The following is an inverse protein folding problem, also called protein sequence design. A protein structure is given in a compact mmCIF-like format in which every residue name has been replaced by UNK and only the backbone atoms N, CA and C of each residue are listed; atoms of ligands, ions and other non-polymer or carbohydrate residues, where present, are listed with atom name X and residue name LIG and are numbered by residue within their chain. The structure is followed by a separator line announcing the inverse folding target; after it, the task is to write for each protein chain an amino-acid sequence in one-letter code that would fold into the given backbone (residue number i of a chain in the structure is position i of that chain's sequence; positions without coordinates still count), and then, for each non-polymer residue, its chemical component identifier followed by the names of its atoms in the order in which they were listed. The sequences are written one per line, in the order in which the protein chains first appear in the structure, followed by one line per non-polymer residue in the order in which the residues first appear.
data_IF_519204610125
#
_entry.id   IF_519204610125
#
_cell.length_a   1.000
_cell.length_b   1.000
_cell.length_c   1.000
_cell.angle_alpha   90.00
_cell.angle_beta   90.00
_cell.angle_gamma   90.00
#
_symmetry.space_group_name_H-M   'P 1'
#
loop_
_entity.id
_entity.type
_entity.pdbx_description
1 polymer ?
#
# COMPACT_ATOMS: atom_id res chain seq x y z
N UNK A 1 -5.91 -8.94 77.45
CA UNK A 1 -5.04 -9.57 76.58
C UNK A 1 -5.84 -9.87 74.98
N UNK A 2 -5.88 -9.18 74.65
CA UNK A 2 -5.33 -8.70 73.55
C UNK A 2 -5.10 -8.98 72.30
N UNK A 3 -5.49 -8.07 71.28
CA UNK A 3 -5.20 -8.53 69.59
C UNK A 3 -6.01 -9.85 68.89
N UNK A 4 -6.13 -9.46 67.64
CA UNK A 4 -6.25 -8.08 66.61
C UNK A 4 -7.13 -8.50 65.49
N UNK A 5 -7.64 -8.02 64.85
CA UNK A 5 -7.88 -7.32 63.26
C UNK A 5 -9.13 -8.54 62.16
N UNK A 6 -9.79 -7.99 61.81
CA UNK A 6 -10.72 -7.65 60.54
C UNK A 6 -10.23 -8.69 59.68
N UNK A 7 -10.66 -8.96 59.29
CA UNK A 7 -10.84 -9.62 57.56
C UNK A 7 -11.57 -8.87 56.61
N UNK A 8 -11.61 -8.29 55.12
CA UNK A 8 -13.10 -7.68 54.38
C UNK A 8 -13.12 -8.75 54.06
N UNK A 9 -14.88 -9.09 53.84
CA UNK A 9 -14.97 -10.30 52.73
C UNK A 9 -15.38 -9.17 51.68
N UNK A 10 -14.38 -9.43 50.09
CA UNK A 10 -14.97 -8.81 49.44
C UNK A 10 -16.23 -9.50 48.68
N UNK A 11 -17.02 -8.14 47.93
CA UNK A 11 -18.40 -8.24 47.29
C UNK A 11 -17.82 -8.78 46.05
N UNK A 12 -18.00 -9.38 45.45
CA UNK A 12 -18.14 -9.64 43.87
C UNK A 12 -18.97 -9.40 43.63
N UNK A 13 -19.08 -7.98 42.63
CA UNK A 13 -19.49 -6.97 41.98
C UNK A 13 -19.73 -7.94 40.49
N UNK A 14 -20.96 -8.76 40.54
CA UNK A 14 -21.01 -9.17 39.10
C UNK A 14 -21.78 -8.35 38.16
N UNK A 15 -21.44 -7.57 37.45
CA UNK A 15 -21.31 -6.42 36.73
C UNK A 15 -20.56 -5.74 35.28
N UNK A 16 -20.50 -6.49 34.45
CA UNK A 16 -19.92 -6.30 33.24
C UNK A 16 -19.54 -7.37 32.08
N UNK A 17 -20.15 -7.57 31.40
CA UNK A 17 -20.41 -8.14 30.32
C UNK A 17 -21.89 -8.25 29.59
N UNK A 18 -21.42 -6.75 29.10
CA UNK A 18 -22.37 -6.38 28.13
C UNK A 18 -22.19 -4.89 27.12
N UNK A 19 -21.35 -5.48 26.76
CA UNK A 19 -20.94 -4.17 25.69
C UNK A 19 -19.66 -5.30 24.39
N UNK A 20 -19.25 -6.46 24.47
CA UNK A 20 -18.92 -6.96 23.17
C UNK A 20 -20.01 -8.07 22.47
N UNK A 21 -21.57 -7.66 22.41
CA UNK A 21 -22.16 -7.96 21.41
C UNK A 21 -23.26 -7.04 20.36
N UNK A 22 -22.50 -5.90 20.35
CA UNK A 22 -23.05 -4.71 19.34
C UNK A 22 -22.50 -4.12 18.48
N UNK A 23 -21.33 -4.55 18.00
CA UNK A 23 -20.68 -4.90 16.83
C UNK A 23 -20.58 -6.08 16.13
N UNK A 24 -21.45 -7.09 16.05
CA UNK A 24 -21.56 -8.30 15.09
C UNK A 24 -22.95 -8.24 14.54
N UNK A 25 -23.61 -6.99 13.90
CA UNK A 25 -24.53 -6.56 12.72
C UNK A 25 -24.31 -5.80 11.89
N UNK A 26 -22.88 -5.48 12.01
CA UNK A 26 -22.31 -4.70 10.64
C UNK A 26 -21.86 -5.91 9.68
N UNK A 27 -23.06 -5.74 8.33
CA UNK A 27 -23.02 -7.14 7.44
C UNK A 27 -21.55 -7.63 7.35
N UNK A 28 -21.54 -8.53 6.70
CA UNK A 28 -20.07 -9.52 6.79
C UNK A 28 -19.50 -8.35 5.91
N UNK A 29 -18.10 -7.85 6.13
CA UNK A 29 -17.80 -6.91 5.48
C UNK A 29 -17.08 -7.84 4.06
N UNK A 30 -17.67 -7.15 2.78
CA UNK A 30 -17.62 -8.11 1.80
C UNK A 30 -16.12 -8.04 1.73
N UNK A 31 -15.02 -9.08 1.20
CA UNK A 31 -13.19 -9.44 1.29
C UNK A 31 -12.90 -8.13 0.28
N UNK A 32 -11.80 -7.72 0.92
CA UNK A 32 -11.03 -6.47 0.29
C UNK A 32 -10.61 -7.34 -1.16
N UNK A 33 -10.61 -6.52 -2.42
CA UNK A 33 -10.66 -6.59 -3.66
C UNK A 33 -9.36 -5.87 -3.80
N UNK A 34 -8.48 -6.38 -4.39
CA UNK A 34 -6.87 -5.97 -5.14
C UNK A 34 -7.57 -5.45 -6.77
N UNK A 35 -6.61 -4.25 -6.77
CA UNK A 35 -7.31 -3.31 -8.09
C UNK A 35 -5.63 -2.39 -8.38
N UNK A 36 -5.10 -2.70 -9.79
CA UNK A 36 -4.19 -2.46 -10.45
C UNK A 36 -5.07 -0.82 -10.74
N UNK A 37 -3.96 0.18 -10.74
CA UNK A 37 -4.45 1.44 -11.65
C UNK A 37 -3.51 1.63 -12.71
N UNK A 38 -3.96 1.87 -13.68
CA UNK A 38 -3.12 2.15 -14.82
C UNK A 38 -3.43 3.35 -15.57
N UNK A 39 -2.19 3.71 -16.17
CA UNK A 39 -2.34 5.56 -16.88
C UNK A 39 -3.35 5.26 -18.37
N UNK A 40 -4.31 5.85 -18.22
CA UNK A 40 -5.53 5.94 -19.22
C UNK A 40 -4.59 6.40 -20.62
N UNK A 41 -5.09 5.49 -21.62
CA UNK A 41 -4.43 5.98 -22.87
C UNK A 41 -4.64 7.18 -23.31
N UNK A 42 -3.78 7.95 -23.94
CA UNK A 42 -3.77 9.45 -24.60
C UNK A 42 -3.97 9.13 -25.75
N UNK A 43 -5.34 9.66 -26.40
CA UNK A 43 -5.71 9.36 -27.86
C UNK A 43 -5.97 10.53 -28.41
N UNK A 44 -5.13 11.56 -29.81
CA UNK A 44 -5.15 12.07 -30.25
C UNK A 44 -5.16 13.79 -29.54
N UNK A 45 -3.92 13.75 -28.58
CA UNK A 45 -3.70 14.70 -27.20
C UNK A 45 -2.41 14.80 -28.14
N UNK A 46 -1.81 16.37 -27.71
CA UNK A 46 -0.77 16.96 -28.02
C UNK A 46 0.50 16.73 -27.20
N UNK A 47 1.62 16.71 -27.42
CA UNK A 47 3.08 16.35 -26.65
C UNK A 47 2.74 16.62 -24.89
N UNK A 48 2.10 18.24 -24.83
CA UNK A 48 1.82 18.80 -23.85
C UNK A 48 0.94 18.38 -23.13
N UNK A 49 -0.14 17.24 -23.76
CA UNK A 49 -1.06 17.33 -23.26
C UNK A 49 -1.21 15.67 -22.85
N UNK A 50 -0.29 14.82 -22.66
CA UNK A 50 0.19 13.47 -22.35
C UNK A 50 0.28 12.57 -21.20
N UNK A 51 0.65 13.99 -20.44
CA UNK A 51 0.24 14.09 -18.51
C UNK A 51 -1.11 13.49 -18.25
N UNK A 52 -2.09 14.38 -19.05
CA UNK A 52 -3.66 13.46 -18.71
C UNK A 52 -4.39 11.91 -18.08
N UNK A 53 -3.70 11.59 -18.95
CA UNK A 53 -3.72 9.37 -18.80
C UNK A 53 -2.96 9.18 -17.45
N UNK A 54 -1.91 9.71 -16.89
CA UNK A 54 -1.43 10.04 -15.74
C UNK A 54 -2.26 10.87 -14.92
N UNK A 55 -2.94 11.71 -14.46
CA UNK A 55 -3.93 12.65 -14.04
C UNK A 55 -5.14 12.06 -13.57
N UNK A 56 -5.67 11.36 -14.54
CA UNK A 56 -6.59 10.63 -14.13
C UNK A 56 -6.39 9.19 -13.27
N UNK A 57 -5.19 8.60 -13.78
CA UNK A 57 -5.06 7.45 -12.87
C UNK A 57 -4.70 8.36 -11.84
N UNK A 58 -4.30 9.34 -11.38
CA UNK A 58 -3.81 9.83 -10.18
C UNK A 58 -4.92 10.42 -8.79
N UNK A 59 -6.24 10.61 -9.56
CA UNK A 59 -7.64 11.18 -9.09
C UNK A 59 -7.84 9.59 -8.51
N UNK A 60 -7.56 8.72 -9.35
CA UNK A 60 -8.24 7.81 -9.02
C UNK A 60 -7.48 6.80 -7.88
N UNK A 61 -6.43 6.56 -8.13
CA UNK A 61 -5.45 6.82 -7.10
C UNK A 61 -5.72 7.27 -5.66
N UNK A 62 -6.23 8.48 -5.44
CA UNK A 62 -6.19 8.99 -4.55
C UNK A 62 -7.42 9.07 -3.61
N UNK A 63 -8.50 8.68 -4.49
CA UNK A 63 -10.26 8.69 -4.26
C UNK A 63 -10.01 7.55 -3.92
N UNK A 64 -9.83 6.39 -4.30
CA UNK A 64 -10.29 4.87 -4.08
C UNK A 64 -9.34 4.18 -2.85
N UNK A 65 -7.96 5.20 -2.47
CA UNK A 65 -7.33 4.56 -1.47
C UNK A 65 -8.38 4.74 0.01
N UNK A 66 -9.77 5.98 -0.13
CA UNK A 66 -10.56 5.79 0.63
C UNK A 66 -11.47 4.55 0.88
N UNK A 67 -11.30 4.01 0.18
CA UNK A 67 -12.42 2.84 0.13
C UNK A 67 -11.69 1.65 0.58
N UNK A 68 -12.13 0.92 2.09
CA UNK A 68 -11.43 0.34 2.50
C UNK A 68 -11.66 -1.39 1.86
N UNK A 69 -12.44 -1.73 0.70
CA UNK A 69 -13.06 -3.10 0.22
C UNK A 69 -11.96 -2.78 -0.84
N UNK A 70 -11.30 -1.89 -1.41
CA UNK A 70 -10.74 -2.12 -2.39
C UNK A 70 -9.33 -2.09 -2.45
N UNK A 71 -8.53 -2.70 -2.37
CA UNK A 71 -6.66 -2.52 -2.10
C UNK A 71 -6.41 -2.28 -3.25
N UNK A 72 -5.52 -1.04 -3.26
CA UNK A 72 -4.50 -0.80 -3.95
C UNK A 72 -3.42 -1.44 -4.56
N UNK A 73 -3.23 -2.25 -5.51
CA UNK A 73 -1.49 -2.71 -5.54
C UNK A 73 -0.82 -1.30 -5.91
N UNK A 74 0.54 -1.35 -5.37
CA UNK A 74 1.54 -0.41 -4.94
C UNK A 74 2.20 0.40 -6.65
N UNK A 75 1.88 1.65 -6.67
CA UNK A 75 2.37 1.37 -8.37
C UNK A 75 3.64 1.78 -8.50
N UNK A 76 4.84 1.13 -7.41
CA UNK A 76 6.30 1.16 -7.94
C UNK A 76 6.10 -1.03 -8.11
N UNK A 77 4.99 -1.58 -8.40
CA UNK A 77 5.27 -2.57 -8.43
C UNK A 77 4.85 -2.75 -9.90
N UNK A 78 4.62 -1.87 -10.89
CA UNK A 78 4.07 -1.67 -11.81
C UNK A 78 5.75 -1.97 -12.70
N UNK A 79 6.34 -1.58 -12.09
CA UNK A 79 8.25 -1.72 -12.79
C UNK A 79 8.55 -3.35 -12.90
N UNK A 80 7.80 -4.57 -12.21
CA UNK A 80 7.86 -5.64 -12.70
C UNK A 80 7.13 -6.37 -13.83
N UNK A 81 6.39 -5.47 -14.82
CA UNK A 81 5.30 -5.56 -15.45
C UNK A 81 6.00 -4.61 -16.96
N UNK A 82 5.72 -5.59 -18.22
CA UNK A 82 5.40 -5.02 -19.41
C UNK A 82 5.10 -3.33 -19.51
N UNK A 83 6.18 -2.64 -19.70
CA UNK A 83 5.48 -1.28 -19.93
C UNK A 83 5.19 -0.74 -21.11
N UNK A 84 3.97 -0.67 -21.53
CA UNK A 84 3.92 -0.72 -23.22
C UNK A 84 3.70 0.88 -23.37
N UNK A 85 3.51 1.41 -24.78
CA UNK A 85 3.43 2.56 -24.85
C UNK A 85 2.12 3.13 -24.65
N UNK A 86 0.81 1.99 -24.81
CA UNK A 86 -0.55 2.19 -24.49
C UNK A 86 -0.76 1.29 -23.62
N UNK A 87 -1.29 1.74 -22.50
CA UNK A 87 -2.28 0.32 -21.81
C UNK A 87 -3.77 0.28 -22.64
N UNK A 88 -3.66 -0.43 -23.13
CA UNK A 88 -4.98 -1.50 -23.82
C UNK A 88 -5.25 -2.42 -22.68
N UNK A 89 -6.40 -3.31 -23.50
CA UNK A 89 -7.16 -3.86 -22.42
C UNK A 89 -6.23 -5.25 -22.61
N UNK A 90 -5.92 -5.90 -23.66
CA UNK A 90 -4.57 -7.07 -23.27
C UNK A 90 -3.59 -6.30 -22.45
N UNK A 91 -2.67 -5.27 -22.64
CA UNK A 91 -1.79 -4.65 -21.74
C UNK A 91 -2.38 -4.79 -20.06
N UNK A 92 -3.39 -4.02 -19.73
CA UNK A 92 -4.54 -4.43 -18.56
C UNK A 92 -4.34 -5.64 -17.87
N UNK A 93 -4.68 -6.46 -18.55
CA UNK A 93 -4.96 -7.58 -18.57
C UNK A 93 -3.80 -8.56 -17.80
N UNK A 94 -3.04 -8.03 -18.79
CA UNK A 94 -1.28 -8.97 -18.83
C UNK A 94 -0.98 -8.23 -17.25
N UNK A 95 -0.99 -6.85 -16.85
CA UNK A 95 -0.47 -6.66 -15.64
C UNK A 95 -1.03 -6.90 -14.52
N UNK A 96 -2.69 -6.80 -14.44
CA UNK A 96 -3.78 -7.65 -13.95
C UNK A 96 -3.22 -9.41 -13.05
N UNK A 97 -2.80 -10.13 -14.10
CA UNK A 97 -2.45 -11.08 -13.78
C UNK A 97 -1.32 -11.49 -13.34
N UNK A 98 -0.20 -10.49 -13.65
CA UNK A 98 1.18 -10.30 -13.16
C UNK A 98 1.61 -9.72 -11.70
N UNK A 99 0.70 -9.19 -11.27
CA UNK A 99 0.54 -8.56 -9.94
C UNK A 99 -0.64 -8.89 -9.12
N UNK A 100 -1.10 -10.00 -9.71
CA UNK A 100 -2.66 -10.86 -8.95
C UNK A 100 -3.73 -9.91 -8.72
N UNK A 101 -3.58 -8.71 -9.29
CA UNK A 101 -4.81 -7.78 -9.34
C UNK A 101 -6.20 -8.75 -9.74
N UNK A 102 -7.39 -8.52 -8.67
CA UNK A 102 -8.39 -9.02 -9.30
C UNK A 102 -8.94 -8.24 -10.63
N UNK A 103 -8.65 -6.79 -10.00
CA UNK A 103 -9.16 -5.83 -11.48
C UNK A 103 -8.19 -4.70 -11.77
N UNK A 104 -8.73 -4.75 -13.24
CA UNK A 104 -7.26 -3.41 -13.95
C UNK A 104 -8.62 -2.38 -14.49
N UNK A 105 -7.85 -1.33 -13.64
CA UNK A 105 -8.70 0.23 -14.05
C UNK A 105 -7.75 0.91 -15.20
N UNK A 106 -8.83 0.42 -16.12
CA UNK A 106 -7.75 1.52 -17.54
C UNK A 106 -8.69 2.54 -18.19
N UNK A 107 -8.67 3.31 -19.05
CA UNK A 107 -9.19 3.86 -19.79
C UNK A 107 -8.62 4.63 -20.75
N UNK A 108 -9.42 5.81 -21.77
CA UNK A 108 -8.39 6.35 -22.30
C UNK A 108 -9.02 7.92 -22.02
N UNK A 109 -7.97 8.98 -22.41
CA UNK A 109 -8.59 10.01 -22.44
C UNK A 109 -8.45 10.71 -24.10
N UNK A 110 -9.28 11.48 -24.63
CA UNK A 110 -9.45 11.47 -26.20
C UNK A 110 -9.74 13.15 -26.56
N UNK A 111 -9.26 14.02 -27.05
CA UNK A 111 -10.00 14.85 -27.91
C UNK A 111 -10.30 15.09 -28.39
N UNK A 112 -11.91 15.54 -28.18
CA UNK A 112 -13.31 15.29 -29.19
C UNK A 112 -13.46 16.82 -29.20
N UNK A 113 -12.99 17.74 -30.50
CA UNK A 113 -13.10 19.02 -30.86
C UNK A 113 -12.48 19.88 -29.87
N UNK A 114 -12.81 21.06 -29.26
CA UNK A 114 -12.33 21.57 -28.09
C UNK A 114 -12.23 21.58 -26.58
N UNK A 115 -13.16 19.79 -26.38
CA UNK A 115 -13.10 19.04 -25.11
C UNK A 115 -12.17 18.15 -24.90
N UNK A 116 -12.34 17.26 -23.90
CA UNK A 116 -12.13 15.84 -23.72
C UNK A 116 -12.82 15.09 -23.39
N UNK A 117 -12.67 13.94 -24.01
CA UNK A 117 -13.80 12.59 -23.38
C UNK A 117 -12.51 11.97 -22.76
N UNK A 118 -13.46 11.68 -21.19
CA UNK A 118 -12.20 10.05 -20.49
C UNK A 118 -13.89 8.94 -20.69
N UNK A 119 -13.06 8.02 -20.72
CA UNK A 119 -13.42 6.85 -21.36
C UNK A 119 -13.18 5.94 -20.08
N UNK A 120 -13.83 5.92 -19.31
CA UNK A 120 -13.19 5.11 -18.11
C UNK A 120 -13.46 3.47 -18.17
N UNK A 121 -12.48 2.40 -17.73
CA UNK A 121 -12.89 1.21 -18.25
C UNK A 121 -12.21 0.35 -16.98
N UNK A 122 -13.06 -0.95 -16.89
CA UNK A 122 -12.05 -1.97 -15.95
C UNK A 122 -12.37 -3.15 -16.22
N UNK A 123 -11.59 -4.39 -15.70
CA UNK A 123 -11.47 -5.30 -16.83
C UNK A 123 -11.43 -6.22 -15.28
N UNK A 124 -12.33 -7.31 -15.21
CA UNK A 124 -12.27 -8.24 -13.77
C UNK A 124 -11.81 -9.32 -14.10
N UNK A 125 -10.59 -9.84 -13.49
CA UNK A 125 -10.04 -10.93 -13.48
C UNK A 125 -10.99 -12.12 -12.82
N UNK A 126 -11.99 -13.24 -13.62
CA UNK A 126 -12.48 -14.58 -12.80
C UNK A 126 -11.70 -15.36 -12.82
N UNK A 127 -12.09 -16.75 -12.19
CA UNK A 127 -11.06 -18.13 -12.22
C UNK A 127 -11.42 -18.47 -14.13
N UNK A 128 -12.42 -18.27 -14.58
CA UNK A 128 -12.74 -18.43 -15.41
C UNK A 128 -12.78 -17.94 -17.33
N UNK A 129 -12.84 -16.13 -16.72
CA UNK A 129 -13.14 -15.54 -17.58
C UNK A 129 -12.41 -14.16 -17.42
N UNK A 130 -12.31 -13.20 -18.35
CA UNK A 130 -12.32 -11.50 -18.02
C UNK A 130 -13.73 -11.30 -18.67
N UNK A 131 -14.11 -10.01 -17.24
CA UNK A 131 -15.35 -9.53 -17.71
C UNK A 131 -14.96 -8.30 -17.92
N UNK A 132 -14.88 -7.42 -18.90
CA UNK A 132 -14.70 -5.97 -19.91
C UNK A 132 -16.09 -5.10 -19.09
N UNK A 133 -15.70 -3.88 -18.54
CA UNK A 133 -16.82 -3.01 -18.27
C UNK A 133 -16.54 -1.65 -18.97
N UNK A 134 -16.98 -0.70 -19.80
CA UNK A 134 -17.14 0.22 -20.04
C UNK A 134 -18.09 1.34 -19.64
N UNK A 135 -17.64 2.22 -18.65
CA UNK A 135 -18.95 3.17 -17.82
C UNK A 135 -18.78 4.09 -18.57
N UNK A 136 -19.72 5.06 -18.44
CA UNK A 136 -19.94 6.45 -18.94
C UNK A 136 -19.08 7.40 -19.82
N UNK A 137 -18.94 7.59 -20.93
CA UNK A 137 -17.98 8.41 -21.07
C UNK A 137 -18.36 10.14 -20.45
N UNK A 138 -16.66 10.43 -19.67
CA UNK A 138 -17.19 11.98 -18.83
C UNK A 138 -16.08 12.94 -19.48
N UNK A 139 -17.71 13.81 -20.43
CA UNK A 139 -17.23 14.97 -20.92
C UNK A 139 -16.74 15.99 -20.07
N UNK A 140 -15.25 16.72 -20.47
CA UNK A 140 -14.11 17.81 -19.72
C UNK A 140 -14.67 18.99 -21.00
N UNK A 141 -15.54 20.03 -20.57
CA UNK A 141 -14.98 20.92 -21.29
C UNK A 141 -13.87 21.92 -20.30
N UNK A 142 -13.95 22.99 -21.38
CA UNK A 142 -12.59 23.50 -21.16
C UNK A 142 -12.39 24.05 -19.82
N UNK A 143 -11.73 24.00 -19.16
CA UNK A 143 -11.23 24.60 -17.74
C UNK A 143 -11.92 23.51 -16.36
N UNK A 144 -12.86 22.94 -16.71
CA UNK A 144 -13.73 21.82 -16.05
C UNK A 144 -12.63 20.62 -15.49
N UNK A 145 -11.26 20.24 -15.43
CA UNK A 145 -10.99 19.32 -15.78
C UNK A 145 -11.37 18.67 -13.92
N UNK A 146 -10.59 19.65 -13.22
CA UNK A 146 -10.64 19.27 -11.57
C UNK A 146 -12.06 19.01 -10.73
N UNK A 147 -13.02 19.69 -11.97
CA UNK A 147 -14.16 19.42 -11.22
C UNK A 147 -14.64 17.84 -11.49
N UNK A 148 -14.70 17.63 -13.13
CA UNK A 148 -14.64 16.03 -13.49
C UNK A 148 -13.89 14.91 -13.17
N UNK A 149 -12.59 15.01 -12.83
CA UNK A 149 -11.56 14.09 -12.39
C UNK A 149 -12.39 13.76 -10.59
N UNK A 150 -13.18 14.55 -10.13
CA UNK A 150 -13.84 14.54 -8.57
C UNK A 150 -14.86 12.98 -8.91
N UNK A 151 -15.08 13.38 -9.94
CA UNK A 151 -16.87 12.06 -9.84
C UNK A 151 -16.09 10.86 -10.21
N UNK A 152 -14.97 10.62 -10.76
CA UNK A 152 -14.79 9.80 -11.98
C UNK A 152 -14.36 8.13 -10.70
N UNK A 153 -13.91 8.44 -9.51
CA UNK A 153 -13.60 7.29 -8.64
C UNK A 153 -14.82 6.79 -7.93
N UNK A 154 -16.27 7.66 -7.52
CA UNK A 154 -17.50 7.22 -7.14
C UNK A 154 -18.14 6.62 -8.41
N UNK A 155 -17.71 6.68 -10.04
CA UNK A 155 -18.24 5.97 -10.96
C UNK A 155 -17.59 4.87 -10.72
N UNK A 156 -16.91 4.60 -11.06
CA UNK A 156 -16.01 3.17 -10.83
C UNK A 156 -16.40 2.33 -9.08
N UNK A 157 -16.63 3.35 -8.31
CA UNK A 157 -16.98 2.40 -7.03
C UNK A 157 -18.39 1.73 -6.97
N UNK A 158 -19.41 2.74 -7.82
CA UNK A 158 -21.10 2.22 -7.85
C UNK A 158 -20.69 1.00 -8.90
N UNK A 159 -19.87 0.83 -10.02
CA UNK A 159 -19.66 0.38 -11.23
C UNK A 159 -19.29 -1.13 -10.67
N UNK A 160 -18.28 -1.12 -9.76
CA UNK A 160 -17.72 -2.03 -8.98
C UNK A 160 -18.65 -2.62 -7.83
N UNK A 161 -19.83 -2.05 -7.81
CA UNK A 161 -20.75 -2.33 -6.35
C UNK A 161 -20.42 -2.60 -5.09
N UNK A 162 -19.57 -1.49 -4.80
CA UNK A 162 -18.67 -0.73 -3.50
C UNK A 162 -20.06 -0.35 -2.76
N UNK A 163 -20.72 -1.05 -1.68
CA UNK A 163 -21.50 0.10 -1.37
C UNK A 163 -20.63 1.31 -0.56
N UNK A 164 -20.95 2.64 -0.83
CA UNK A 164 -20.82 3.64 0.07
C UNK A 164 -21.67 4.64 0.45
N UNK A 165 -21.26 4.93 2.02
CA UNK A 165 -22.14 5.94 3.15
C UNK A 165 -21.57 7.26 2.39
N UNK A 166 -22.43 8.24 2.44
CA UNK A 166 -22.21 9.57 2.33
C UNK A 166 -21.15 9.86 2.50
N UNK A 167 -20.50 9.99 3.78
CA UNK A 167 -19.29 10.74 4.42
C UNK A 167 -18.14 9.92 3.57
N UNK A 168 -18.49 8.79 3.26
CA UNK A 168 -17.46 7.71 2.41
C UNK A 168 -17.17 8.64 0.78
N UNK A 169 -18.55 8.79 0.60
CA UNK A 169 -18.22 8.66 -0.78
C UNK A 169 -17.48 10.51 -1.08
N UNK A 170 -18.11 11.46 -0.09
CA UNK A 170 -17.99 12.59 0.24
C UNK A 170 -15.78 12.82 0.26
N UNK A 171 -15.48 11.57 1.24
CA UNK A 171 -13.55 11.67 1.69
C UNK A 171 -13.47 10.97 -0.29
N UNK A 172 -13.71 10.11 -0.72
CA UNK A 172 -13.41 9.77 -1.80
C UNK A 172 -12.97 11.39 -2.46
N UNK A 173 -14.51 11.63 -2.92
CA UNK A 173 -14.32 13.12 -3.57
C UNK A 173 -13.27 14.18 -3.46
N UNK A 174 -13.51 14.72 -2.13
CA UNK A 174 -12.62 15.26 -1.40
C UNK A 174 -11.13 14.98 -2.23
N UNK A 175 -10.49 13.95 -1.84
CA UNK A 175 -9.12 13.53 -2.29
C UNK A 175 -9.03 13.17 -3.64
N UNK A 176 -9.83 12.97 -4.50
CA UNK A 176 -9.77 12.96 -5.61
C UNK A 176 -9.65 14.03 -6.59
N UNK A 177 -9.77 15.15 -5.84
CA UNK A 177 -9.58 16.29 -6.69
C UNK A 177 -8.50 17.04 -5.35
N UNK A 178 -7.66 16.72 -5.47
CA UNK A 178 -6.63 17.13 -3.76
C UNK A 178 -6.39 18.99 -4.38
N UNK A 179 -6.76 19.79 -5.21
CA UNK A 179 -6.70 20.92 -5.65
C UNK A 179 -7.47 21.76 -6.65
N UNK A 180 -7.44 22.99 -6.43
CA UNK A 180 -8.76 23.40 -7.92
C UNK A 180 -8.12 24.06 -8.60
N UNK A 181 -6.77 23.80 -8.49
CA UNK A 181 -5.85 24.44 -9.71
C UNK A 181 -5.27 23.40 -10.38
N UNK A 182 -5.72 23.83 -11.66
CA UNK A 182 -5.69 22.50 -12.70
C UNK A 182 -3.86 22.45 -13.48
N UNK A 183 -3.48 23.42 -12.87
CA UNK A 183 -2.27 24.00 -13.34
C UNK A 183 -1.28 23.60 -12.09
N UNK A 184 -1.40 23.87 -11.02
CA UNK A 184 -0.76 22.86 -9.97
C UNK A 184 -0.78 21.29 -10.07
N UNK A 185 -2.14 20.85 -10.35
CA UNK A 185 -2.11 19.28 -10.19
C UNK A 185 -1.45 18.79 -11.70
N UNK A 186 -1.36 20.05 -12.82
CA UNK A 186 -0.36 19.35 -13.80
C UNK A 186 1.06 19.29 -13.13
N UNK A 187 1.14 20.58 -13.06
CA UNK A 187 2.89 20.25 -11.94
C UNK A 187 3.16 18.85 -11.26
N UNK A 188 1.64 18.50 -10.26
CA UNK A 188 2.12 17.64 -9.46
C UNK A 188 2.27 16.03 -9.84
N UNK A 189 1.31 15.85 -11.25
CA UNK A 189 1.28 14.99 -12.34
C UNK A 189 2.61 14.78 -12.97
N UNK A 190 2.97 15.72 -13.51
CA UNK A 190 4.29 15.89 -13.95
C UNK A 190 5.68 15.49 -13.07
N UNK A 191 5.57 16.01 -12.14
CA UNK A 191 6.14 16.10 -10.99
C UNK A 191 6.49 14.04 -10.23
N UNK A 192 5.22 13.66 -10.07
CA UNK A 192 5.56 12.58 -9.95
C UNK A 192 5.87 11.14 -11.24
N UNK A 193 5.79 11.81 -12.05
CA UNK A 193 6.03 10.91 -13.89
C UNK A 193 7.71 10.96 -13.47
N UNK A 194 8.23 12.11 -13.11
CA UNK A 194 9.92 12.52 -13.30
C UNK A 194 10.21 11.30 -12.03
N UNK A 195 9.77 11.49 -11.11
CA UNK A 195 10.06 10.84 -9.95
C UNK A 195 9.87 9.26 -10.27
N UNK A 196 9.14 8.59 -10.71
CA UNK A 196 9.44 7.34 -10.66
C UNK A 196 10.68 6.96 -12.03
N UNK A 197 10.70 7.49 -12.77
CA UNK A 197 12.35 7.50 -13.16
C UNK A 197 13.22 6.73 -12.37
N UNK A 198 13.47 7.52 -11.23
CA UNK A 198 13.96 6.63 -10.09
C UNK A 198 15.28 7.24 -10.18
N UNK A 199 15.87 7.52 -11.54
CA UNK A 199 17.18 8.70 -11.62
C UNK A 199 17.54 9.78 -10.64
N UNK A 200 18.89 10.11 -10.61
CA UNK A 200 19.40 11.42 -10.04
C UNK A 200 18.44 12.83 -11.01
N UNK A 201 18.48 12.97 -12.31
CA UNK A 201 17.72 13.60 -13.20
C UNK A 201 16.40 13.56 -13.22
N UNK A 202 15.84 12.51 -13.04
CA UNK A 202 14.43 12.74 -12.71
C UNK A 202 13.71 13.13 -11.40
N UNK A 203 14.39 12.82 -10.36
CA UNK A 203 14.25 13.08 -8.80
C UNK A 203 14.58 14.75 -8.55
N UNK A 204 15.64 15.37 -9.46
CA UNK A 204 15.66 16.91 -9.53
C UNK A 204 14.65 17.42 -10.11
N UNK A 205 14.11 17.02 -11.57
CA UNK A 205 13.07 17.34 -11.83
C UNK A 205 11.29 17.22 -11.40
N UNK A 206 11.36 16.16 -10.35
CA UNK A 206 10.12 15.98 -9.39
C UNK A 206 10.30 16.98 -8.46
N UNK A 207 11.34 17.29 -7.97
CA UNK A 207 11.70 18.83 -6.94
C UNK A 207 11.22 19.47 -7.39
N UNK A 208 11.57 20.18 -8.93
CA UNK A 208 11.71 21.29 -9.47
C UNK A 208 9.75 21.63 -9.84
N UNK A 209 9.36 20.35 -10.27
CA UNK A 209 7.74 20.38 -10.45
C UNK A 209 6.75 20.55 -9.52
N UNK A 210 6.98 19.51 -8.15
CA UNK A 210 6.38 19.44 -7.35
C UNK A 210 6.32 20.76 -6.36
N UNK A 211 7.47 21.68 -6.39
CA UNK A 211 7.98 23.16 -5.65
C UNK A 211 7.28 24.12 -6.56
N UNK A 212 7.22 24.08 -7.38
CA UNK A 212 6.20 24.42 -8.62
C UNK A 212 4.43 24.25 -8.46
N UNK A 213 4.50 23.28 -8.09
CA UNK A 213 2.67 22.37 -7.72
C UNK A 213 2.71 23.19 -6.42
N UNK A 214 3.32 23.16 -5.51
CA UNK A 214 3.35 24.13 -3.81
C UNK A 214 3.58 25.85 -4.14
N UNK A 215 3.93 25.72 -4.53
CA UNK A 215 4.01 27.55 -5.61
C UNK A 215 2.38 27.80 -5.83
N UNK A 216 1.73 27.25 -6.94
CA UNK A 216 0.73 27.47 -7.39
C UNK A 216 -0.44 27.35 -6.42
N UNK A 217 -0.66 26.50 -5.79
CA UNK A 217 -1.85 26.14 -4.97
C UNK A 217 -0.26 25.91 -3.12
N UNK A 218 -0.25 26.96 -2.44
CA UNK A 218 0.29 26.82 -1.22
C UNK A 218 -0.46 25.62 -0.31
N UNK A 219 -1.96 25.56 -0.53
CA UNK A 219 -2.80 24.68 0.50
C UNK A 219 -2.46 23.23 -0.21
N UNK A 220 -1.96 23.05 -1.28
CA UNK A 220 -1.72 21.51 -2.39
C UNK A 220 -0.64 20.41 -1.34
N UNK A 221 -1.79 19.84 -0.21
CA UNK A 221 -1.01 18.93 1.01
C UNK A 221 -0.44 17.98 0.20
N UNK A 222 -1.18 16.81 -0.73
CA UNK A 222 -0.77 15.69 -1.63
C UNK A 222 0.73 16.15 -2.02
N UNK A 223 1.11 17.61 -3.00
CA UNK A 223 1.90 17.80 -3.74
C UNK A 223 3.28 17.94 -2.38
N UNK A 224 2.88 18.77 -1.11
CA UNK A 224 3.93 18.82 0.19
C UNK A 224 4.21 17.41 0.56
N UNK A 225 3.42 16.58 0.28
CA UNK A 225 3.91 15.21 0.93
C UNK A 225 4.41 14.55 0.23
N UNK A 226 4.22 14.47 -1.12
CA UNK A 226 4.92 13.61 -2.29
C UNK A 226 6.17 14.82 -2.81
N UNK A 227 6.31 15.84 -2.16
CA UNK A 227 7.75 16.13 -2.12
C UNK A 227 9.12 15.97 -1.10
N UNK A 228 8.30 15.73 -0.18
CA UNK A 228 8.87 14.95 0.96
C UNK A 228 9.46 13.56 0.72
N UNK A 229 8.48 12.56 -0.20
CA UNK A 229 8.74 11.23 -0.54
C UNK A 229 9.52 11.47 -1.43
N UNK A 230 10.51 12.62 -2.44
CA UNK A 230 11.50 12.77 -3.03
C UNK A 230 12.12 13.35 -2.66
N UNK A 231 12.37 14.00 -1.60
CA UNK A 231 13.46 13.94 -0.79
C UNK A 231 13.87 12.86 0.37
N UNK A 232 13.03 12.01 0.50
CA UNK A 232 13.13 10.69 0.88
C UNK A 232 14.02 9.92 0.21
N UNK A 233 13.35 9.78 -0.79
CA UNK A 233 14.52 8.98 -2.01
C UNK A 233 15.54 9.69 -2.16
N UNK A 234 16.38 10.42 -2.32
CA UNK A 234 17.39 11.10 -2.24
C UNK A 234 18.30 11.19 -1.23
N UNK A 235 17.89 10.23 0.56
CA UNK A 235 18.62 10.49 1.52
C UNK A 235 18.44 11.64 1.79
N UNK A 236 17.68 12.65 1.48
CA UNK A 236 17.56 14.39 2.34
C UNK A 236 16.52 13.79 3.56
N UNK A 237 16.93 13.17 4.51
CA UNK A 237 16.34 13.28 5.68
C UNK A 237 15.46 14.38 6.34
N UNK A 238 16.28 15.27 6.39
CA UNK A 238 16.36 16.47 7.05
C UNK A 238 15.11 17.50 6.13
N UNK A 239 15.15 17.69 5.07
CA UNK A 239 14.42 17.90 4.21
C UNK A 239 12.64 17.12 4.34
N UNK A 240 12.83 16.03 4.12
CA UNK A 240 11.74 14.85 3.95
C UNK A 240 10.84 15.44 5.13
N UNK A 241 11.48 15.62 6.29
CA UNK A 241 10.81 15.20 7.59
C UNK A 241 9.99 16.93 7.54
N UNK A 242 10.99 18.24 7.08
CA UNK A 242 10.64 19.61 6.93
C UNK A 242 9.31 19.46 5.85
N UNK A 243 9.14 18.62 4.84
CA UNK A 243 7.94 18.52 4.05
C UNK A 243 7.13 17.95 4.41
N UNK A 244 6.90 16.98 5.07
CA UNK A 244 6.16 16.28 5.95
C UNK A 244 5.44 16.99 6.99
N UNK A 245 6.01 17.36 7.91
CA UNK A 245 5.32 18.58 8.71
C UNK A 245 4.36 19.46 8.22
N UNK A 246 5.13 19.52 7.73
CA UNK A 246 4.89 21.49 6.57
C UNK A 246 3.17 20.47 6.21
N UNK A 247 3.38 19.27 5.62
CA UNK A 247 1.84 18.39 5.39
C UNK A 247 0.68 18.34 5.87
N UNK A 248 1.62 18.02 7.18
CA UNK A 248 0.70 17.85 8.39
C UNK A 248 -0.06 19.13 9.34
N UNK A 249 0.70 20.31 8.84
CA UNK A 249 0.10 21.37 9.35
C UNK A 249 -0.99 22.22 8.51
N UNK A 250 -0.91 21.81 6.89
CA UNK A 250 -2.05 22.47 6.10
C UNK A 250 -3.62 21.70 5.96
N UNK A 251 -2.91 20.05 6.05
CA UNK A 251 -4.11 19.21 6.53
C UNK A 251 -3.92 18.47 7.83
N UNK A 252 -4.46 18.35 9.05
CA UNK A 252 -4.01 17.37 9.76
C UNK A 252 -4.75 16.59 9.53
N UNK A 253 -6.00 16.36 8.74
CA UNK A 253 -6.45 15.10 8.01
C UNK A 253 -5.97 14.48 7.00
N UNK A 254 -4.63 14.58 6.51
CA UNK A 254 -3.64 13.30 5.41
C UNK A 254 -3.43 12.63 6.17
N UNK A 255 -3.11 11.74 6.27
CA UNK A 255 -2.57 10.47 7.07
C UNK A 255 -1.40 9.91 6.38
N UNK A 256 -0.87 10.72 5.20
CA UNK A 256 0.30 9.55 4.69
C UNK A 256 1.54 10.15 5.28
N UNK A 257 1.66 12.22 5.25
CA UNK A 257 2.44 12.55 6.61
C UNK A 257 2.87 12.00 7.29
N UNK A 258 1.93 11.54 8.31
CA UNK A 258 2.50 10.73 9.56
C UNK A 258 2.62 9.64 9.81
N UNK A 259 2.58 8.39 8.07
CA UNK A 259 2.81 7.46 7.96
C UNK A 259 4.48 7.69 7.78
N UNK A 260 4.74 8.79 6.79
CA UNK A 260 5.73 8.70 6.06
C UNK A 260 6.97 9.30 7.50
N UNK A 261 6.90 10.10 8.63
CA UNK A 261 7.31 10.55 9.66
C UNK A 261 7.44 9.02 10.39
N UNK A 262 6.30 8.32 10.62
CA UNK A 262 6.95 6.98 11.44
C UNK A 262 7.77 6.04 10.48
N UNK A 263 7.74 5.62 9.31
CA UNK A 263 8.93 5.72 8.57
C UNK A 263 10.63 6.54 8.84
N UNK A 264 10.52 7.38 8.85
CA UNK A 264 11.72 8.08 9.19
C UNK A 264 12.51 8.05 10.42
N UNK A 265 11.35 7.89 11.49
CA UNK A 265 11.39 7.66 12.99
C UNK A 265 12.01 6.14 13.13
N UNK A 266 11.16 5.12 12.52
CA UNK A 266 11.63 4.06 12.58
C UNK A 266 12.55 3.90 11.84
N UNK A 267 13.37 4.12 10.58
CA UNK A 267 14.78 3.62 9.93
C UNK A 267 15.75 5.22 10.72
N UNK A 268 15.85 5.75 11.92
CA UNK A 268 16.54 6.66 12.31
C UNK A 268 17.97 5.99 12.90
N UNK A 269 18.28 6.22 12.93
CA UNK A 269 20.00 5.59 14.13
C UNK A 269 19.61 5.55 14.73
N UNK A 270 19.12 7.07 15.29
CA UNK A 270 18.98 6.88 17.11
C UNK A 270 17.79 5.75 17.62
N UNK A 271 17.37 5.03 17.02
CA UNK A 271 15.90 3.70 16.60
C UNK A 271 14.51 4.65 17.78
N UNK A 272 14.07 5.54 17.35
CA UNK A 272 12.93 6.40 17.37
C UNK A 272 12.05 5.81 17.63
N UNK A 273 11.71 4.52 17.72
CA UNK A 273 10.56 3.49 17.82
C UNK A 273 9.29 4.48 18.33
N UNK A 274 9.26 4.95 19.66
CA UNK A 274 7.87 5.31 20.27
C UNK A 274 7.45 6.53 19.43
N UNK A 275 8.59 7.20 18.67
CA UNK A 275 8.08 8.82 17.85
C UNK A 275 7.28 7.86 16.76
N UNK A 276 7.98 6.64 16.32
CA UNK A 276 7.32 6.05 15.32
C UNK A 276 5.78 5.41 15.36
N UNK A 277 5.90 4.81 16.35
CA UNK A 277 4.41 3.77 17.22
C UNK A 277 3.37 5.47 17.32
N UNK A 278 3.83 6.41 18.13
CA UNK A 278 3.17 7.84 17.70
C UNK A 278 2.45 8.24 16.79
N UNK A 279 3.37 8.20 15.38
CA UNK A 279 3.09 9.23 14.25
C UNK A 279 2.37 7.67 13.67
N UNK A 280 2.45 6.21 13.52
CA UNK A 280 1.29 5.38 12.97
C UNK A 280 0.09 5.53 13.87
N UNK A 281 0.16 5.61 14.83
CA UNK A 281 -1.07 5.63 15.69
C UNK A 281 -1.74 6.77 15.26
N UNK A 282 -1.13 8.37 15.07
CA UNK A 282 -1.46 9.52 14.17
C UNK A 282 -2.47 8.53 12.84
N UNK A 283 -2.13 8.32 11.78
CA UNK A 283 -2.19 8.17 10.83
C UNK A 283 -3.65 7.24 10.75
N UNK A 284 -3.60 6.33 11.51
CA UNK A 284 -4.27 5.29 11.89
C UNK A 284 -5.31 5.80 12.82
N UNK A 285 -5.64 6.69 13.02
CA UNK A 285 -6.59 7.48 14.07
C UNK A 285 -7.48 8.63 12.40
N UNK A 286 -6.82 8.66 11.72
CA UNK A 286 -7.51 8.98 11.03
C UNK A 286 -7.90 8.32 9.18
N UNK A 287 -7.21 7.48 9.46
CA UNK A 287 -7.65 6.30 8.80
C UNK A 287 -7.29 4.73 9.06
N UNK A 288 -8.22 4.33 9.67
CA UNK A 288 -8.55 3.14 10.57
C UNK A 288 -8.31 1.84 9.43
N UNK A 289 -8.14 2.03 8.62
CA UNK A 289 -8.01 0.77 7.65
C UNK A 289 -7.11 0.84 6.56
N UNK A 290 -5.56 1.70 7.24
CA UNK A 290 -4.78 1.71 6.51
C UNK A 290 -3.44 0.97 7.10
N UNK A 291 -3.67 -0.23 6.01
CA UNK A 291 -3.05 -1.28 5.70
C UNK A 291 -1.29 -1.19 6.34
N UNK A 292 -0.42 -0.13 5.45
CA UNK A 292 1.13 0.47 5.50
C UNK A 292 1.15 1.06 6.64
N UNK A 293 0.09 1.96 7.11
CA UNK A 293 0.50 2.46 8.84
C UNK A 293 0.21 1.26 10.28
N UNK A 294 -0.53 0.23 9.64
CA UNK A 294 -0.31 -1.13 10.11
C UNK A 294 0.63 -1.77 10.44
N UNK A 295 1.53 -1.93 8.88
CA UNK A 295 3.16 -2.82 8.75
C UNK A 295 4.07 -1.99 9.55
N UNK A 296 3.67 -0.67 9.52
CA UNK A 296 4.81 0.41 10.15
C UNK A 296 4.93 0.23 11.70
N UNK A 297 3.30 0.12 12.46
CA UNK A 297 3.37 -0.27 13.37
C UNK A 297 3.94 -1.92 14.24
N UNK A 298 3.77 -2.85 13.14
CA UNK A 298 4.25 -3.46 13.76
C UNK A 298 6.02 -3.62 13.49
N UNK A 299 6.28 -3.22 12.65
CA UNK A 299 8.03 -3.15 12.65
C UNK A 299 8.44 -2.05 13.55
N UNK A 300 7.94 -1.51 14.36
CA UNK A 300 8.21 -0.66 15.08
C UNK A 300 7.79 -1.34 16.58
N UNK A 301 6.91 -1.73 16.82
CA UNK A 301 6.47 -2.62 17.91
C UNK A 301 7.63 -3.93 17.95
N UNK A 302 8.25 -4.43 16.90
CA UNK A 302 8.49 -5.53 16.84
C UNK A 302 10.16 -5.36 16.92
N UNK A 303 10.61 -4.41 16.46
CA UNK A 303 11.75 -3.55 17.40
C UNK A 303 11.71 -3.25 18.80
N UNK A 304 11.06 -2.91 19.30
CA UNK A 304 10.54 -2.96 20.70
C UNK A 304 10.62 -4.04 21.41
N UNK A 305 10.77 -5.22 20.65
CA UNK A 305 10.11 -6.71 21.40
C UNK A 305 9.09 -6.95 22.00
N UNK A 306 8.17 -6.22 21.72
CA UNK A 306 6.59 -5.85 22.33
C UNK A 306 6.28 -6.90 20.68
N UNK A 307 6.79 -8.63 20.71
CA UNK A 307 5.92 -9.16 20.19
C UNK A 307 4.81 -9.69 19.83
N UNK A 308 3.62 -9.37 20.78
CA UNK A 308 2.39 -9.93 20.60
C UNK A 308 1.79 -8.35 19.75
N UNK A 309 1.68 -7.41 20.35
CA UNK A 309 1.81 -5.66 19.47
C UNK A 309 2.31 -6.03 18.41
N UNK A 310 3.08 -6.41 17.68
CA UNK A 310 3.24 -6.65 16.32
C UNK A 310 2.64 -7.86 15.47
N UNK A 311 2.44 -8.96 15.99
CA UNK A 311 1.94 -9.77 15.50
C UNK A 311 0.13 -9.40 15.19
N UNK A 312 -0.30 -9.00 16.34
CA UNK A 312 -1.53 -7.79 16.19
C UNK A 312 -2.44 -7.11 15.21
N UNK A 313 -1.08 -6.27 15.00
CA UNK A 313 -0.39 -4.99 14.49
C UNK A 313 -0.52 -5.73 12.17
N UNK A 314 0.20 -7.13 12.36
CA UNK A 314 0.73 -7.05 10.93
C UNK A 314 -1.29 -7.93 11.14
N UNK A 315 -1.35 -8.91 11.81
CA UNK A 315 -2.66 -9.41 11.31
C UNK A 315 -4.20 -8.18 11.06
N UNK A 316 -3.79 -7.26 11.67
CA UNK A 316 -4.81 -5.96 11.11
C UNK A 316 -4.21 -5.44 9.68
N UNK A 317 -2.86 -5.20 9.53
CA UNK A 317 -2.67 -5.16 8.17
C UNK A 317 -3.41 -6.07 6.98
N UNK A 318 -2.96 -6.87 7.63
CA UNK A 318 -3.21 -8.30 6.47
C UNK A 318 -5.00 -8.39 6.73
N UNK A 319 -5.95 -7.88 7.30
CA UNK A 319 -7.38 -7.45 7.28
C UNK A 319 -7.87 -6.83 6.10
N UNK A 320 -6.85 -5.82 6.14
CA UNK A 320 -7.08 -4.57 4.79
C UNK A 320 -6.40 -5.07 3.74
N UNK A 321 -5.09 -5.47 3.69
CA UNK A 321 -4.28 -5.85 2.59
C UNK A 321 -3.90 -7.34 2.74
N UNK A 322 -4.89 -8.60 2.30
CA UNK A 322 -4.76 -9.89 2.31
C UNK A 322 -3.42 -10.22 1.50
N UNK A 323 -2.91 -9.13 0.32
CA UNK A 323 -2.12 -9.55 -0.87
C UNK A 323 -0.43 -8.79 -0.40
N UNK A 324 -0.34 -8.60 0.90
CA UNK A 324 0.59 -7.98 1.55
C UNK A 324 1.82 -9.46 1.55
N UNK A 325 2.96 -9.52 0.60
CA UNK A 325 4.15 -10.67 0.79
C UNK A 325 4.73 -10.33 2.29
N UNK A 326 5.28 -9.00 2.38
CA UNK A 326 6.14 -8.40 3.05
C UNK A 326 5.33 -8.82 4.79
N UNK A 327 4.29 -8.53 5.09
CA UNK A 327 4.04 -8.77 6.03
C UNK A 327 3.42 -10.01 6.27
N UNK A 328 3.63 -11.24 5.82
CA UNK A 328 3.70 -12.72 5.51
C UNK A 328 4.86 -13.41 5.97
N UNK A 329 5.84 -12.08 5.60
CA UNK A 329 7.34 -12.94 6.26
C UNK A 329 7.88 -12.42 7.16
N UNK A 330 7.29 -11.25 7.75
CA UNK A 330 7.23 -10.26 9.29
C UNK A 330 6.47 -11.45 10.16
N UNK A 331 5.59 -11.86 10.04
CA UNK A 331 4.70 -12.70 10.63
C UNK A 331 5.69 -13.91 10.89
N UNK A 332 5.84 -14.45 9.86
CA UNK A 332 7.10 -16.16 9.52
C UNK A 332 7.90 -15.59 10.43
N UNK A 333 8.32 -14.54 10.46
CA UNK A 333 10.04 -14.45 11.21
C UNK A 333 9.92 -14.71 12.23
N UNK A 334 8.08 -14.15 12.97
CA UNK A 334 7.74 -13.68 14.12
C UNK A 334 7.93 -14.98 14.98
N UNK A 335 6.85 -15.43 14.15
CA UNK A 335 6.11 -17.09 14.77
C UNK A 335 7.13 -17.92 14.94
N UNK A 336 8.65 -18.21 14.07
CA UNK A 336 9.71 -19.00 14.17
C UNK A 336 10.45 -18.48 15.38
N UNK A 337 11.07 -17.33 15.36
CA UNK A 337 12.37 -16.88 16.39
C UNK A 337 12.15 -16.26 17.60
N UNK A 338 10.49 -16.03 17.93
CA UNK A 338 10.33 -15.24 18.83
C UNK A 338 9.16 -16.10 19.37
N UNK A 339 8.20 -16.94 18.68
CA UNK A 339 7.38 -17.83 19.67
C UNK A 339 7.38 -19.83 19.06
N UNK A 340 8.23 -19.98 18.48
CA UNK A 340 8.75 -21.24 18.18
C UNK A 340 7.51 -21.86 17.78
N UNK A 341 6.55 -21.54 17.27
CA UNK A 341 5.30 -21.71 16.12
C UNK A 341 5.58 -21.70 14.74
N UNK A 342 6.24 -23.20 14.90
CA UNK A 342 6.81 -23.69 13.39
C UNK A 342 6.02 -24.02 12.46
N UNK A 343 4.95 -24.37 12.82
CA UNK A 343 3.72 -24.66 11.03
C UNK A 343 3.25 -23.20 11.09
N UNK A 344 2.65 -22.76 11.82
CA UNK A 344 2.66 -21.10 11.62
C UNK A 344 3.29 -20.02 10.93
N UNK A 345 4.84 -20.28 10.98
CA UNK A 345 5.97 -19.76 9.90
C UNK A 345 5.89 -20.33 9.02
N UNK A 346 5.42 -21.26 8.67
CA UNK A 346 5.67 -22.08 7.58
C UNK A 346 4.78 -21.95 6.45
N UNK A 347 3.29 -21.71 7.29
CA UNK A 347 2.15 -21.31 6.43
C UNK A 347 2.07 -19.99 5.76
N UNK A 348 2.68 -19.08 6.87
CA UNK A 348 3.37 -17.66 6.42
C UNK A 348 4.09 -17.40 5.68
N UNK A 349 5.59 -18.11 5.12
CA UNK A 349 6.56 -18.31 4.81
C UNK A 349 5.66 -18.37 3.25
N UNK A 350 4.88 -19.93 3.08
CA UNK A 350 4.51 -20.04 1.93
C UNK A 350 3.25 -19.00 1.12
N UNK A 351 2.70 -18.62 2.39
CA UNK A 351 1.44 -17.69 1.40
C UNK A 351 2.58 -16.20 0.82
N UNK A 352 3.83 -15.57 1.56
CA UNK A 352 4.56 -15.02 1.18
C UNK A 352 5.20 -15.35 -0.06
N UNK A 353 5.47 -16.71 -0.44
CA UNK A 353 6.09 -17.24 -1.81
C UNK A 353 5.04 -16.76 -2.68
N UNK A 354 3.74 -17.56 -2.43
CA UNK A 354 2.36 -17.68 -2.77
C UNK A 354 2.01 -16.22 -3.79
N UNK A 355 2.13 -15.43 -3.37
CA UNK A 355 1.83 -13.97 -3.44
C UNK A 355 2.76 -13.07 -4.18
N UNK A 356 3.95 -13.42 -3.97
CA UNK A 356 5.23 -13.08 -4.57
C UNK A 356 6.23 -14.06 -4.85
N UNK A 357 6.31 -14.74 -5.82
CA UNK A 357 7.60 -15.98 -5.92
C UNK A 357 9.04 -15.58 -6.12
N UNK A 358 8.56 -14.12 -6.41
CA UNK A 358 10.14 -13.54 -6.43
C UNK A 358 10.90 -13.04 -5.31
N UNK A 359 10.00 -13.17 -4.14
CA UNK A 359 10.49 -12.69 -2.29
C UNK A 359 11.51 -13.61 -2.05
N UNK A 360 12.76 -13.95 -2.02
CA UNK A 360 13.53 -14.50 -1.92
C UNK A 360 14.09 -15.25 -0.62
N UNK A 361 13.71 -13.53 0.76
CA UNK A 361 13.60 -14.00 1.92
C UNK A 361 12.32 -14.32 2.01
N UNK A 362 11.56 -14.84 1.72
CA UNK A 362 10.18 -15.60 2.49
C UNK A 362 10.95 -17.55 2.38
N UNK A 363 11.38 -17.67 0.86
CA UNK A 363 12.15 -18.92 0.49
C UNK A 363 13.08 -19.28 1.62
N UNK A 364 14.08 -18.60 2.02
CA UNK A 364 15.02 -18.40 3.28
C UNK A 364 14.94 -19.42 4.17
N UNK A 365 13.43 -18.01 4.78
CA UNK A 365 12.86 -18.43 6.09
C UNK A 365 12.24 -19.65 5.94
N UNK A 366 11.49 -19.69 4.78
CA UNK A 366 10.95 -20.78 4.59
C UNK A 366 11.61 -22.38 5.16
N UNK A 367 13.16 -22.19 4.22
CA UNK A 367 14.15 -23.42 3.82
C UNK A 367 14.92 -23.14 5.71
N UNK A 368 15.31 -22.30 6.58
CA UNK A 368 15.90 -22.42 7.50
C UNK A 368 14.58 -23.33 8.67
N UNK A 369 13.49 -22.85 8.32
CA UNK A 369 12.32 -23.40 9.31
C UNK A 369 12.13 -24.89 9.08
N UNK A 370 12.00 -25.38 7.91
CA UNK A 370 12.35 -26.83 7.55
C UNK A 370 13.75 -27.56 7.84
N UNK A 371 14.99 -26.75 7.63
CA UNK A 371 16.24 -27.20 8.05
C UNK A 371 16.15 -27.14 9.85
N UNK A 372 15.91 -26.48 10.56
CA UNK A 372 15.36 -27.14 11.94
C UNK A 372 14.71 -28.16 12.25
N UNK A 373 13.51 -28.36 11.45
CA UNK A 373 12.63 -29.84 11.95
C UNK A 373 13.37 -30.94 11.34
N UNK A 374 14.33 -30.23 10.71
CA UNK A 374 15.00 -31.66 9.94
C UNK A 374 14.61 -32.41 8.39
N UNK A 375 13.33 -31.05 8.37
CA UNK A 375 12.71 -31.53 6.97
C UNK A 375 13.54 -31.28 5.83
N UNK A 376 15.14 -31.93 5.59
CA UNK A 376 15.63 -31.62 4.75
C UNK A 376 15.80 -31.90 3.31
N UNK A 377 14.48 -32.30 2.94
CA UNK A 377 14.34 -32.39 1.53
C UNK A 377 13.89 -31.11 1.19
N UNK A 378 12.85 -30.61 1.77
CA UNK A 378 12.23 -29.88 1.62
C UNK A 378 13.37 -28.24 1.96
N UNK A 379 13.77 -28.33 2.40
CA UNK A 379 15.15 -27.18 2.98
C UNK A 379 15.92 -27.08 1.70
N UNK A 380 16.19 -28.26 1.55
CA UNK A 380 17.17 -28.42 0.12
C UNK A 380 16.59 -27.78 -1.17
N UNK A 381 15.24 -28.23 -1.56
CA UNK A 381 14.43 -27.14 -2.64
C UNK A 381 13.97 -26.44 -3.04
N UNK A 382 14.00 -25.71 -1.16
CA UNK A 382 13.55 -24.36 -1.30
C UNK A 382 14.86 -23.40 -1.37
N UNK A 383 16.03 -23.66 -0.46
CA UNK A 383 17.10 -23.19 -1.05
C UNK A 383 17.74 -23.28 -2.50
N UNK A 384 17.79 -23.96 -3.40
CA UNK A 384 17.61 -24.34 -4.81
C UNK A 384 17.36 -23.50 -5.60
N UNK A 385 16.17 -22.92 -5.22
CA UNK A 385 15.27 -22.49 -5.74
C UNK A 385 15.44 -20.96 -5.87
N UNK A 386 16.07 -20.46 -4.14
CA UNK A 386 17.15 -19.35 -4.13
C UNK A 386 17.91 -19.19 -4.98
N UNK A 387 18.88 -20.48 -5.30
CA UNK A 387 20.44 -20.11 -5.83
C UNK A 387 20.10 -19.86 -7.08
N UNK A 388 19.34 -20.58 -7.52
CA UNK A 388 18.28 -20.56 -9.23
C UNK A 388 18.39 -18.86 -9.83
N UNK A 389 17.18 -18.58 -8.80
CA UNK A 389 16.82 -17.05 -9.04
C UNK A 389 18.26 -16.24 -8.53
N UNK A 390 19.21 -16.50 -7.59
CA UNK A 390 20.36 -15.25 -7.30
C UNK A 390 21.02 -16.59 -6.90
N UNK A 391 22.18 -16.59 -8.29
CA UNK A 391 23.64 -17.66 -8.35
C UNK A 391 24.71 -16.99 -7.04
N UNK A 392 24.19 -15.57 -6.93
CA UNK A 392 25.29 -15.89 -5.77
C UNK A 392 25.35 -15.14 -4.34
N UNK A 393 23.76 -15.78 -4.06
CA UNK A 393 23.67 -15.77 -2.79
C UNK A 393 24.23 -16.57 -2.05
N UNK A 394 25.00 -16.18 -1.24
CA UNK A 394 26.03 -16.75 0.02
C UNK A 394 25.27 -17.52 0.82
N UNK A 395 24.27 -16.73 1.65
CA UNK A 395 23.45 -17.45 2.76
C UNK A 395 22.41 -18.80 2.27
N UNK A 396 22.31 -18.70 1.05
CA UNK A 396 21.20 -19.62 0.63
C UNK A 396 22.11 -20.85 0.18
N UNK A 397 23.30 -20.59 -0.48
CA UNK A 397 24.82 -21.45 -0.46
C UNK A 397 25.41 -22.56 0.48
N UNK A 398 25.77 -21.05 1.32
CA UNK A 398 25.98 -21.69 2.81
C UNK A 398 25.24 -22.52 3.49
N UNK A 399 23.80 -22.23 3.90
CA UNK A 399 22.92 -23.52 4.64
C UNK A 399 22.72 -24.13 3.56
N UNK A 400 22.93 -24.22 2.43
CA UNK A 400 22.63 -25.64 1.12
C UNK A 400 23.78 -26.64 1.40
N UNK A 401 24.80 -25.93 1.75
CA UNK A 401 26.07 -27.05 1.81
C UNK A 401 25.90 -27.88 3.03
N UNK A 402 25.52 -27.00 4.54
CA UNK A 402 25.21 -27.52 5.71
C UNK A 402 24.51 -28.48 5.92
N UNK A 403 22.97 -28.53 5.01
CA UNK A 403 22.30 -29.41 4.51
C UNK A 403 22.32 -30.91 4.01
N UNK A 404 23.40 -30.42 3.29
CA UNK A 404 24.20 -31.91 2.38
C UNK A 404 24.35 -32.54 3.23
N UNK A 405 25.61 -31.94 3.79
CA UNK A 405 26.65 -32.68 5.04
C UNK A 405 25.66 -33.04 5.71
N UNK A 406 24.22 -32.80 6.35
CA UNK A 406 23.20 -33.54 7.30
C UNK A 406 22.78 -34.88 6.72
N UNK A 407 22.47 -34.66 5.48
CA UNK A 407 21.95 -35.66 4.51
C UNK A 407 22.97 -36.65 4.25
N UNK A 408 24.15 -36.48 3.52
CA UNK A 408 24.96 -37.33 3.46
C UNK A 408 26.71 -36.91 3.60
N UNK A 409 26.77 -37.50 5.11
CA UNK A 409 27.75 -36.97 6.05
C UNK A 409 28.94 -37.58 5.73
#
# INVERSE_FOLDING_TARGET
MDFLRRAPRVAVLSGLFASVLTAALAGAAAKPRSIVLLPFATVDLSRDEQWLGEAVAQSLMLGLVQVPSLVQIDRERLKQVAQPEVWDEPAAAAAAKALHAEIAIYGEVRRTGAELAIQPRYLELRADRLERVALDVVTVPENALMERLRGIPLAYARALKVPLSDSEAARVQKWASPTTSARAFEAYVRGRLAGYRGNQEGNEAAIDLLGKATEIDPQFVVAQHTLGVVHQSLGNRWKAAAQFRASTQLDPTYPEPYKALGDLFLTAPRRLFDQAVEAYAKALEIRPFYADAYVGLGDAKASKSDVDGAVAAYQKALSFNPINAKVHVSLGKLYYSEKGLYYESVQAYKKAVDLDPGYLEARMGLAEVYEDKGLYQEAIGEYKKVVEADSKNTGALYNLALVYERVDP
#
